data_IF_231814378972
#
_entry.id   IF_231814378972
#
_cell.length_a   1.000
_cell.length_b   1.000
_cell.length_c   1.000
_cell.angle_alpha   90.00
_cell.angle_beta   90.00
_cell.angle_gamma   90.00
#
_symmetry.space_group_name_H-M   'P 1'
#
loop_
_entity.id
_entity.type
_entity.pdbx_description
1 polymer ?
#
# COMPACT_ATOMS: atom_id res chain seq x y z
N UNK A 1 25.23 6.92 18.39
CA UNK A 1 23.54 7.14 17.87
C UNK A 1 22.93 6.09 16.98
N UNK A 2 21.88 5.74 17.89
CA UNK A 2 21.70 4.84 16.95
C UNK A 2 20.12 5.05 16.14
N UNK A 3 20.51 5.25 14.99
CA UNK A 3 19.43 5.72 14.35
C UNK A 3 17.78 4.54 14.54
N UNK A 4 16.95 5.15 14.85
CA UNK A 4 16.13 3.89 15.73
C UNK A 4 14.87 3.50 14.39
N UNK A 5 15.49 2.61 13.43
CA UNK A 5 14.77 2.47 12.46
C UNK A 5 13.34 2.03 12.08
N UNK A 6 12.48 3.11 11.92
CA UNK A 6 11.07 3.29 11.63
C UNK A 6 10.76 1.60 10.89
N UNK A 7 9.92 0.54 11.68
CA UNK A 7 9.36 -0.37 11.67
C UNK A 7 8.40 -0.09 10.85
N UNK A 8 8.22 -0.61 9.68
CA UNK A 8 6.54 -0.44 8.97
C UNK A 8 6.19 -1.98 8.65
N UNK A 9 4.78 -1.62 8.85
CA UNK A 9 4.17 -2.67 9.52
C UNK A 9 3.70 -3.13 7.66
N UNK A 10 3.69 -4.06 7.22
CA UNK A 10 3.48 -4.30 5.73
C UNK A 10 1.57 -4.95 5.70
N UNK A 11 1.03 -4.79 5.45
CA UNK A 11 -0.51 -5.52 5.85
C UNK A 11 -1.01 -5.64 4.28
N UNK A 12 -0.41 -6.38 3.39
CA UNK A 12 -1.19 -7.08 2.16
C UNK A 12 -0.41 -6.85 1.19
N UNK A 13 -0.39 -7.71 0.62
CA UNK A 13 -0.13 -9.03 -0.53
C UNK A 13 -1.17 -9.33 -1.69
N UNK A 14 -2.41 -8.54 -1.32
CA UNK A 14 -3.47 -8.51 -2.37
C UNK A 14 -3.41 -8.36 -3.77
N UNK A 15 -4.04 -9.61 -4.66
CA UNK A 15 -4.10 -9.18 -6.00
C UNK A 15 -4.99 -7.94 -6.46
N UNK A 16 -4.90 -7.15 -6.00
CA UNK A 16 -6.08 -5.98 -6.69
C UNK A 16 -6.56 -5.58 -8.01
N UNK A 17 -5.99 -6.64 -8.56
CA UNK A 17 -5.86 -6.44 -10.08
C UNK A 17 -5.99 -7.39 -10.73
N UNK A 18 -6.64 -8.70 -10.25
CA UNK A 18 -7.01 -9.99 -10.67
C UNK A 18 -6.65 -10.26 -11.99
N UNK A 19 -5.30 -9.99 -12.94
CA UNK A 19 -5.06 -10.76 -13.46
C UNK A 19 -3.30 -10.44 -13.99
N UNK A 20 -3.17 -10.86 -15.39
CA UNK A 20 -1.86 -10.27 -16.42
C UNK A 20 -2.26 -9.42 -17.23
N UNK A 21 -1.61 -7.92 -17.09
CA UNK A 21 -1.92 -7.00 -17.52
C UNK A 21 -1.15 -6.98 -19.21
N UNK A 22 -1.41 -7.47 -20.10
CA UNK A 22 -1.66 -7.17 -21.67
C UNK A 22 -0.49 -5.93 -21.81
N UNK A 23 0.60 -6.40 -22.30
CA UNK A 23 1.67 -4.98 -22.76
C UNK A 23 0.61 -4.01 -23.39
N UNK A 24 1.72 -2.51 -23.03
CA UNK A 24 1.06 -1.43 -23.41
C UNK A 24 -0.85 -0.86 -23.10
N UNK A 25 -0.87 -1.65 -22.51
CA UNK A 25 -2.80 -1.82 -21.93
C UNK A 25 -2.44 -0.74 -20.32
N UNK A 26 -3.16 0.26 -20.23
CA UNK A 26 -3.38 0.44 -18.30
C UNK A 26 -4.45 -0.23 -18.25
N UNK A 27 -4.29 -0.50 -17.26
CA UNK A 27 -5.55 -0.93 -15.91
C UNK A 27 -6.15 -0.24 -15.05
N UNK A 28 -7.07 0.41 -14.50
CA UNK A 28 -7.87 1.26 -13.64
C UNK A 28 -8.75 0.29 -12.96
N UNK A 29 -8.74 0.78 -11.46
CA UNK A 29 -9.13 -0.02 -10.23
C UNK A 29 -9.10 0.36 -9.08
N UNK A 30 -9.62 -0.06 -8.23
CA UNK A 30 -9.99 0.06 -6.99
C UNK A 30 -8.60 -1.00 -6.16
N UNK A 31 -8.09 -0.56 -5.22
CA UNK A 31 -7.22 -1.33 -4.61
C UNK A 31 -7.82 -1.47 -3.43
N UNK A 32 -7.96 -2.71 -2.30
CA UNK A 32 -8.45 -2.19 -0.98
C UNK A 32 -7.36 -3.34 -0.25
N UNK A 33 -7.28 -2.29 1.14
CA UNK A 33 -6.00 -3.03 2.32
C UNK A 33 -6.85 -2.83 3.41
N UNK A 34 -6.66 -4.30 4.28
CA UNK A 34 -7.19 -3.83 5.56
C UNK A 34 -5.45 -3.10 6.01
N UNK A 35 -6.36 -2.44 7.19
CA UNK A 35 -5.77 -1.41 7.87
C UNK A 35 -5.96 -1.27 9.77
N UNK A 36 -4.97 -1.38 10.49
CA UNK A 36 -5.07 -0.97 11.47
C UNK A 36 -6.16 0.00 12.00
N UNK A 37 -7.32 0.08 12.71
CA UNK A 37 -8.60 0.69 12.62
C UNK A 37 -8.21 2.31 13.36
N UNK A 38 -6.98 2.23 13.71
CA UNK A 38 -6.26 3.76 14.40
C UNK A 38 -5.13 4.00 13.59
N UNK A 39 -4.89 3.42 12.48
CA UNK A 39 -3.68 3.88 11.56
C UNK A 39 -4.20 5.26 10.79
N UNK A 40 -3.05 6.43 11.06
CA UNK A 40 -3.15 8.04 10.21
C UNK A 40 -2.37 8.06 9.11
N UNK A 41 -1.60 7.25 8.99
CA UNK A 41 -0.25 7.67 8.11
C UNK A 41 -0.23 5.60 7.41
N UNK A 42 -0.17 5.83 5.97
CA UNK A 42 0.24 4.70 5.33
C UNK A 42 1.15 5.21 4.07
N UNK A 43 1.93 4.05 3.41
CA UNK A 43 2.90 3.95 2.53
C UNK A 43 1.96 3.54 1.24
N UNK A 44 1.49 3.41 0.28
CA UNK A 44 1.71 2.35 -0.82
C UNK A 44 2.96 2.32 -1.80
N UNK A 45 3.43 1.08 -1.65
CA UNK A 45 4.27 1.13 -2.54
C UNK A 45 4.23 0.26 -3.64
N UNK A 46 4.50 0.75 -4.85
CA UNK A 46 4.66 -0.15 -6.56
C UNK A 46 6.06 -0.64 -6.44
N UNK A 47 6.26 -2.13 -7.17
CA UNK A 47 7.43 -2.50 -6.89
C UNK A 47 6.90 -3.49 -8.45
N UNK A 48 7.04 -2.88 -9.97
CA UNK A 48 7.21 -3.58 -11.01
C UNK A 48 7.52 -5.01 -10.82
N UNK A 49 7.19 -5.67 -11.38
CA UNK A 49 7.77 -7.19 -11.95
C UNK A 49 9.38 -6.88 -11.95
N UNK A 50 10.33 -7.79 -11.55
CA UNK A 50 12.09 -7.64 -12.06
C UNK A 50 12.21 -6.12 -11.99
N UNK A 51 11.55 -5.07 -11.52
CA UNK A 51 11.94 -3.90 -11.67
C UNK A 51 12.88 -3.24 -10.10
N UNK A 52 13.90 -2.63 -10.32
CA UNK A 52 14.43 -1.84 -9.16
C UNK A 52 14.09 -0.96 -8.80
N UNK A 53 13.29 -0.24 -9.67
CA UNK A 53 12.67 0.99 -9.21
C UNK A 53 11.34 0.32 -8.59
N UNK A 54 11.21 1.68 -7.80
CA UNK A 54 9.62 1.92 -6.93
C UNK A 54 9.08 2.58 -6.79
N UNK A 55 7.88 2.80 -6.94
CA UNK A 55 6.84 4.14 -6.56
C UNK A 55 6.52 4.28 -5.35
N UNK A 56 5.98 5.41 -4.33
CA UNK A 56 5.41 5.55 -3.42
C UNK A 56 4.62 6.60 -2.85
N UNK A 57 3.42 6.49 -2.62
CA UNK A 57 2.79 6.96 -2.43
C UNK A 57 1.94 7.25 -0.92
N UNK A 58 2.73 8.79 0.14
CA UNK A 58 2.05 9.25 1.14
C UNK A 58 0.56 9.52 1.27
N UNK A 59 -0.53 7.95 2.32
CA UNK A 59 -1.46 8.43 2.60
C UNK A 59 -1.90 8.70 3.79
N UNK A 60 -3.16 9.94 3.64
CA UNK A 60 -3.20 10.01 5.21
C UNK A 60 -4.96 9.04 5.40
N UNK A 61 -5.05 8.28 6.38
CA UNK A 61 -6.03 7.75 6.70
C UNK A 61 -7.12 8.60 7.91
N UNK A 62 -8.10 8.60 7.39
CA UNK A 62 -8.87 9.11 8.65
C UNK A 62 -9.55 7.81 8.88
N UNK A 63 -8.98 7.73 10.51
CA UNK A 63 -9.23 6.61 11.60
C UNK A 63 -11.00 6.57 11.50
N UNK A 64 -11.06 5.37 11.86
CA UNK A 64 -12.68 4.79 11.77
C UNK A 64 -12.91 5.55 13.58
N UNK A 65 -14.35 6.09 13.80
CA UNK A 65 -14.23 6.10 15.46
C UNK A 65 -14.34 4.53 15.84
N UNK A 66 -13.82 4.42 16.83
CA UNK A 66 -14.66 3.07 18.49
C UNK A 66 -15.61 3.47 18.33
N UNK A 67 -16.25 2.22 18.10
CA UNK A 67 -17.72 2.66 18.47
C UNK A 67 -17.45 1.47 19.76
N UNK A 68 -17.11 1.63 20.93
CA UNK A 68 -17.13 1.03 22.05
C UNK A 68 -18.29 1.43 22.73
#
# INVERSE_FOLDING_TARGET
MIKKVKKYTFTGSENNFGGEVKPAKTIKGKGYYSVPINMREAVVIYKPFQSTEQQKWNIKVTPLKSNE
#
